data_IF_873524459510
#
_entry.id   IF_873524459510
#
_cell.length_a   1.000
_cell.length_b   1.000
_cell.length_c   1.000
_cell.angle_alpha   90.00
_cell.angle_beta   90.00
_cell.angle_gamma   90.00
#
_symmetry.space_group_name_H-M   'P 1'
#
loop_
_entity.id
_entity.type
_entity.pdbx_description
1 polymer ?
#
# COMPACT_ATOMS: atom_id res chain seq x y z
N UNK A 1 24.27 -8.24 -14.19
CA UNK A 1 25.70 -7.81 -13.19
C UNK A 1 24.97 -6.96 -12.27
N UNK A 2 25.22 -7.65 -11.27
CA UNK A 2 24.62 -7.13 -9.89
C UNK A 2 25.59 -6.08 -9.44
N UNK A 3 25.05 -4.65 -9.36
CA UNK A 3 25.86 -3.39 -8.94
C UNK A 3 25.51 -3.70 -7.04
N UNK A 4 26.16 -3.29 -6.56
CA UNK A 4 26.21 -3.32 -5.19
C UNK A 4 25.15 -2.07 -4.45
N UNK A 5 24.69 -2.00 -3.21
CA UNK A 5 24.30 -0.86 -2.97
C UNK A 5 24.93 -0.23 -1.75
N UNK A 6 25.28 0.85 -2.83
CA UNK A 6 25.96 1.71 -1.25
C UNK A 6 24.92 2.08 0.36
N UNK A 7 25.40 2.00 1.13
CA UNK A 7 25.01 2.75 2.56
C UNK A 7 25.64 3.89 2.71
N UNK A 8 24.67 4.47 2.85
CA UNK A 8 25.29 6.03 3.62
C UNK A 8 25.22 6.21 4.98
N UNK A 9 26.43 5.50 5.73
CA UNK A 9 26.05 5.57 6.70
C UNK A 9 26.83 6.72 7.58
N UNK A 10 26.03 7.69 8.22
CA UNK A 10 26.78 8.72 8.51
C UNK A 10 27.17 8.37 10.33
N UNK A 11 28.25 8.88 10.69
CA UNK A 11 28.38 7.99 12.16
C UNK A 11 27.56 8.05 13.15
N UNK A 12 27.36 6.91 13.85
CA UNK A 12 26.98 6.91 15.27
C UNK A 12 25.49 5.99 15.27
N UNK A 13 25.50 4.74 15.40
CA UNK A 13 24.34 4.30 15.33
C UNK A 13 22.48 4.36 15.14
N UNK A 14 22.53 4.91 14.26
CA UNK A 14 21.01 5.35 13.51
C UNK A 14 21.61 5.08 11.88
N UNK A 15 20.71 3.90 11.76
CA UNK A 15 19.76 3.62 10.54
C UNK A 15 18.92 4.00 10.33
N UNK A 16 18.13 4.87 9.47
CA UNK A 16 16.76 5.08 9.74
C UNK A 16 16.13 4.46 8.22
N UNK A 17 15.25 4.26 8.11
CA UNK A 17 14.42 3.97 7.07
C UNK A 17 12.96 3.69 7.21
N UNK A 18 12.27 4.95 7.26
CA UNK A 18 10.88 4.85 7.54
C UNK A 18 10.84 4.83 5.83
N UNK A 19 9.79 4.56 4.90
CA UNK A 19 8.28 5.32 5.14
C UNK A 19 7.45 3.80 4.66
N UNK A 20 6.01 3.34 4.62
CA UNK A 20 5.52 2.87 3.99
C UNK A 20 5.63 2.97 2.14
N UNK A 21 5.95 1.77 1.44
CA UNK A 21 6.30 2.32 -0.10
C UNK A 21 4.88 1.66 -0.91
N UNK A 22 4.70 2.97 -1.96
CA UNK A 22 3.61 3.53 -2.69
C UNK A 22 3.21 2.44 -3.91
N UNK A 23 2.73 2.17 -4.04
CA UNK A 23 1.87 2.01 -5.83
C UNK A 23 2.32 2.32 -6.89
N UNK A 24 2.91 3.32 -6.71
CA UNK A 24 3.65 4.03 -7.76
C UNK A 24 5.20 3.68 -7.62
N UNK A 25 5.98 2.68 -7.10
CA UNK A 25 7.08 1.84 -6.93
C UNK A 25 7.19 1.32 -8.03
N UNK A 26 8.16 1.41 -8.59
CA UNK A 26 8.73 0.67 -9.87
C UNK A 26 8.47 1.66 -11.12
N UNK A 27 7.45 2.46 -10.83
CA UNK A 27 7.02 3.13 -12.51
C UNK A 27 8.23 4.02 -13.45
N UNK A 28 9.09 4.53 -12.45
CA UNK A 28 10.02 5.21 -12.49
C UNK A 28 10.75 4.58 -13.45
N UNK A 29 11.48 3.28 -13.02
CA UNK A 29 12.24 2.46 -13.29
C UNK A 29 11.86 2.42 -14.98
N UNK A 30 10.90 1.33 -14.36
CA UNK A 30 10.08 0.99 -16.39
C UNK A 30 9.62 2.24 -17.25
N UNK A 31 9.40 3.84 -16.52
CA UNK A 31 9.61 4.57 -17.87
C UNK A 31 10.89 5.30 -18.10
N UNK A 32 12.19 4.64 -17.38
CA UNK A 32 13.10 5.04 -17.61
C UNK A 32 13.88 3.89 -19.01
N UNK A 33 13.02 3.19 -18.54
CA UNK A 33 13.54 1.88 -19.68
C UNK A 33 13.05 1.65 -21.28
N UNK A 34 11.48 2.28 -20.87
CA UNK A 34 10.88 2.67 -22.37
C UNK A 34 11.16 3.77 -22.64
N UNK A 35 11.55 5.15 -22.29
CA UNK A 35 12.42 6.39 -22.33
C UNK A 35 14.24 6.42 -22.05
N UNK A 36 14.86 6.70 -23.13
CA UNK A 36 16.54 6.20 -22.90
C UNK A 36 16.73 7.32 -21.34
N UNK A 37 16.42 8.21 -20.15
CA UNK A 37 16.49 8.89 -19.37
C UNK A 37 17.89 9.00 -18.77
N UNK A 38 18.71 7.81 -19.68
CA UNK A 38 20.25 7.73 -18.32
C UNK A 38 20.23 7.97 -16.97
N UNK A 39 21.03 8.59 -16.38
CA UNK A 39 20.68 8.88 -14.61
C UNK A 39 19.95 9.96 -14.28
N UNK A 40 18.78 9.94 -15.09
CA UNK A 40 18.09 11.39 -14.85
C UNK A 40 16.70 10.47 -13.91
N UNK A 41 17.03 9.49 -12.97
CA UNK A 41 15.98 8.42 -12.78
C UNK A 41 14.76 9.52 -11.40
N UNK A 42 15.76 10.07 -10.67
CA UNK A 42 15.36 11.25 -9.93
C UNK A 42 13.96 12.07 -10.23
N UNK A 43 14.67 12.72 -11.62
CA UNK A 43 14.07 14.16 -12.28
C UNK A 43 12.81 13.24 -13.15
N UNK A 44 13.09 11.98 -13.87
CA UNK A 44 11.40 11.51 -13.92
C UNK A 44 10.51 10.81 -13.20
N UNK A 45 11.05 10.64 -11.59
CA UNK A 45 10.23 10.28 -10.74
C UNK A 45 9.31 11.91 -10.43
N UNK A 46 9.99 12.83 -10.44
CA UNK A 46 9.36 13.95 -9.70
C UNK A 46 8.40 15.00 -10.90
N UNK A 47 9.20 14.46 -12.51
CA UNK A 47 7.93 14.69 -13.46
C UNK A 47 6.90 13.87 -13.28
N UNK A 48 6.99 12.31 -13.54
CA UNK A 48 5.45 11.56 -13.05
C UNK A 48 4.73 12.24 -11.79
N UNK A 49 5.49 12.45 -10.54
CA UNK A 49 4.54 13.14 -8.95
C UNK A 49 4.03 14.05 -9.76
N UNK A 50 4.81 15.67 -10.33
CA UNK A 50 3.89 16.21 -11.15
C UNK A 50 2.94 16.30 -11.68
N UNK A 51 3.16 15.23 -12.68
CA UNK A 51 2.16 15.00 -13.52
C UNK A 51 0.74 14.72 -12.83
N UNK A 52 1.12 13.74 -12.62
CA UNK A 52 0.24 12.82 -11.48
C UNK A 52 -0.72 14.12 -10.88
N UNK A 53 0.18 14.66 -9.84
CA UNK A 53 -0.83 16.24 -9.30
C UNK A 53 -1.32 16.98 -9.98
N UNK A 54 -0.94 17.36 -11.41
CA UNK A 54 -1.55 18.01 -12.17
C UNK A 54 -3.23 17.60 -12.55
N UNK A 55 -2.77 16.13 -13.22
CA UNK A 55 -4.14 15.84 -14.15
C UNK A 55 -4.84 14.95 -13.15
N UNK A 56 -4.09 14.20 -11.68
CA UNK A 56 -5.15 13.39 -10.73
C UNK A 56 -6.50 14.14 -10.44
N UNK A 57 -6.64 14.89 -10.14
CA UNK A 57 -8.21 15.90 -9.88
C UNK A 57 -8.80 15.85 -11.03
N UNK A 58 -8.46 16.59 -11.79
CA UNK A 58 -9.52 15.96 -13.78
C UNK A 58 -9.75 14.55 -13.86
N UNK A 59 -8.82 13.63 -13.66
CA UNK A 59 -9.00 12.15 -13.52
C UNK A 59 -10.26 11.53 -12.78
N UNK A 60 -10.49 12.46 -11.19
CA UNK A 60 -10.58 11.87 -10.60
C UNK A 60 -9.79 10.83 -9.32
N UNK A 61 -8.61 10.96 -10.01
CA UNK A 61 -7.62 10.10 -8.93
C UNK A 61 -7.35 10.36 -7.68
N UNK A 62 -7.38 9.76 -6.95
CA UNK A 62 -6.85 10.24 -5.35
C UNK A 62 -5.72 9.94 -5.32
N UNK A 63 -4.78 10.79 -5.34
CA UNK A 63 -3.25 10.58 -5.38
C UNK A 63 -2.67 10.10 -3.85
N UNK A 64 -3.59 10.81 -3.04
CA UNK A 64 -3.54 10.35 -1.33
C UNK A 64 -3.51 8.74 -1.20
N UNK A 65 -4.17 8.11 -2.03
CA UNK A 65 -4.59 6.78 -1.98
C UNK A 65 -3.78 5.86 -2.76
N UNK A 66 -2.36 6.75 -3.53
CA UNK A 66 -1.59 5.95 -4.33
C UNK A 66 -0.24 5.74 -3.62
N UNK A 67 -0.50 6.29 -2.39
CA UNK A 67 0.64 6.31 -0.71
C UNK A 67 0.54 4.58 -0.58
N UNK A 68 -0.47 3.73 -0.23
CA UNK A 68 -1.11 2.67 -0.14
C UNK A 68 -2.50 2.40 -0.50
N UNK A 69 -2.62 1.15 -1.21
CA UNK A 69 -3.95 0.28 -0.82
C UNK A 69 -4.40 0.62 0.34
N UNK A 70 -5.60 1.25 0.56
CA UNK A 70 -6.52 1.69 1.46
C UNK A 70 -7.53 0.71 1.92
N UNK A 71 -8.05 0.64 3.28
CA UNK A 71 -9.11 -0.35 3.28
C UNK A 71 -10.25 0.46 3.68
N UNK A 72 -11.05 0.36 3.40
CA UNK A 72 -12.54 1.09 3.27
C UNK A 72 -13.37 0.19 3.68
N UNK A 73 -13.01 -1.41 4.15
CA UNK A 73 -13.94 -1.63 4.90
C UNK A 73 -13.73 -1.30 6.74
N UNK A 74 -13.05 -0.69 7.27
CA UNK A 74 -12.48 0.23 8.49
C UNK A 74 -12.99 1.63 8.05
N UNK A 75 -13.20 2.21 9.69
CA UNK A 75 -13.48 3.69 9.29
C UNK A 75 -11.97 4.50 9.25
N UNK A 76 -12.33 5.89 8.44
CA UNK A 76 -10.90 6.63 8.38
C UNK A 76 -10.02 6.59 10.00
N UNK A 77 -8.87 7.14 9.95
CA UNK A 77 -8.28 7.64 11.51
C UNK A 77 -9.06 7.97 12.34
N UNK A 78 -9.20 7.32 13.50
CA UNK A 78 -9.58 7.93 14.39
C UNK A 78 -11.41 8.73 14.41
N UNK A 79 -12.20 7.86 13.44
CA UNK A 79 -13.33 8.01 13.59
C UNK A 79 -14.04 6.75 14.01
N UNK A 80 -14.81 6.79 14.82
CA UNK A 80 -16.07 6.15 15.29
C UNK A 80 -16.96 5.20 14.68
N UNK A 81 -16.46 3.45 14.77
CA UNK A 81 -17.09 2.81 13.80
C UNK A 81 -18.82 2.75 14.11
N UNK A 82 -19.87 2.45 13.92
CA UNK A 82 -21.18 2.61 14.24
C UNK A 82 -21.92 1.43 13.47
N UNK A 83 -21.09 0.71 12.42
CA UNK A 83 -21.23 -0.18 11.87
C UNK A 83 -21.94 0.34 10.16
N UNK A 84 -23.12 0.94 10.17
CA UNK A 84 -23.96 1.28 9.27
C UNK A 84 -22.99 2.73 8.96
N UNK A 85 -22.39 3.30 9.44
CA UNK A 85 -21.67 4.85 9.22
C UNK A 85 -20.03 5.14 10.03
N UNK A 86 -19.35 5.48 9.63
CA UNK A 86 -17.97 5.98 10.21
C UNK A 86 -18.60 7.87 11.13
N UNK A 87 -18.89 7.37 11.99
CA UNK A 87 -18.79 9.22 12.64
C UNK A 87 -17.84 9.81 12.90
N UNK A 88 -17.69 11.62 12.73
CA UNK A 88 -16.21 11.84 12.99
C UNK A 88 -16.16 12.29 14.30
N UNK A 89 -14.40 12.32 14.82
CA UNK A 89 -14.61 12.81 16.02
C UNK A 89 -15.54 14.38 16.42
N UNK A 90 -15.70 14.61 17.89
CA UNK A 90 -16.58 15.92 18.19
C UNK A 90 -15.68 16.83 17.54
N UNK A 91 -14.37 17.28 17.86
CA UNK A 91 -13.92 18.19 17.47
C UNK A 91 -13.63 18.64 16.16
N UNK A 92 -14.24 17.86 15.16
CA UNK A 92 -13.87 18.19 13.69
C UNK A 92 -15.17 18.71 13.17
N UNK A 93 -15.84 20.43 13.42
CA UNK A 93 -17.04 20.85 13.35
C UNK A 93 -16.87 20.64 11.98
N UNK A 94 -18.19 20.83 11.61
CA UNK A 94 -18.52 20.95 10.24
C UNK A 94 -18.68 19.36 9.43
N UNK A 95 -17.97 18.52 9.97
CA UNK A 95 -18.16 17.32 9.39
C UNK A 95 -19.28 16.56 9.62
N UNK A 96 -19.46 15.31 8.34
CA UNK A 96 -20.66 14.35 8.46
C UNK A 96 -20.34 12.90 8.31
N UNK A 97 -21.05 12.11 9.01
CA UNK A 97 -21.04 10.47 8.94
C UNK A 97 -20.87 10.42 7.41
N UNK A 98 -19.95 9.48 7.12
CA UNK A 98 -19.72 8.57 6.11
C UNK A 98 -20.48 6.89 6.50
N UNK A 99 -21.18 6.62 5.06
CA UNK A 99 -22.23 5.50 4.99
C UNK A 99 -21.26 4.84 4.90
N UNK A 100 -20.92 3.18 5.56
CA UNK A 100 -20.16 2.32 5.64
C UNK A 100 -20.70 1.65 4.02
N UNK A 101 -21.65 1.98 3.25
CA UNK A 101 -22.31 1.21 2.39
C UNK A 101 -22.66 2.29 1.05
N UNK A 102 -23.27 1.55 0.08
CA UNK A 102 -23.87 2.27 -1.42
C UNK A 102 -22.57 3.72 -1.83
N UNK A 103 -21.53 3.88 -1.20
CA UNK A 103 -20.55 4.18 -1.90
C UNK A 103 -19.44 3.46 -2.06
N UNK A 104 -18.61 3.96 -3.39
CA UNK A 104 -17.89 3.79 -3.48
C UNK A 104 -16.54 4.25 -3.04
N UNK A 105 -15.16 3.40 -3.06
CA UNK A 105 -13.78 3.85 -2.73
C UNK A 105 -13.23 5.36 -2.80
N UNK A 106 -13.72 6.28 -3.65
CA UNK A 106 -13.25 7.02 -4.29
C UNK A 106 -14.29 8.02 -3.52
N UNK A 107 -15.37 7.85 -3.71
CA UNK A 107 -16.02 8.70 -2.73
C UNK A 107 -16.08 8.77 -1.24
N UNK A 108 -16.40 7.12 -0.66
CA UNK A 108 -15.69 7.17 0.78
C UNK A 108 -13.88 8.19 1.24
N UNK A 109 -12.76 7.99 0.23
CA UNK A 109 -11.71 8.68 0.45
C UNK A 109 -12.05 10.42 -0.16
N UNK A 110 -12.96 10.64 -0.75
CA UNK A 110 -13.07 12.08 -0.48
C UNK A 110 -13.83 12.70 0.24
N UNK A 111 -15.02 11.77 1.03
CA UNK A 111 -15.58 12.31 2.13
C UNK A 111 -14.78 12.56 3.01
N UNK A 112 -13.92 11.32 3.37
CA UNK A 112 -12.81 11.36 4.69
C UNK A 112 -12.00 12.85 4.38
N UNK A 113 -11.18 12.63 3.73
CA UNK A 113 -10.41 13.68 2.87
C UNK A 113 -10.80 15.18 3.02
N UNK A 114 -12.37 15.52 2.88
CA UNK A 114 -12.69 16.57 2.85
C UNK A 114 -12.97 17.00 4.59
N UNK A 115 -13.03 16.26 5.60
CA UNK A 115 -12.81 16.38 6.85
C UNK A 115 -11.63 16.35 7.75
N UNK A 116 -11.16 17.37 7.35
CA UNK A 116 -9.94 17.30 8.27
C UNK A 116 -8.66 17.13 7.54
N UNK A 117 -8.23 16.04 6.40
CA UNK A 117 -7.64 16.04 5.75
C UNK A 117 -7.30 13.86 6.21
N UNK A 118 -8.59 14.07 6.62
CA UNK A 118 -8.87 12.23 7.29
C UNK A 118 -8.72 11.26 6.41
N UNK A 119 -7.72 10.47 6.87
CA UNK A 119 -7.87 8.94 5.83
C UNK A 119 -8.49 7.88 6.29
N UNK A 120 -8.56 6.49 5.27
CA UNK A 120 -8.95 5.64 5.35
C UNK A 120 -7.22 4.82 6.33
N UNK A 121 -6.88 3.87 6.88
CA UNK A 121 -6.23 3.33 6.97
C UNK A 121 -5.27 2.35 5.85
N UNK A 122 -4.04 2.54 5.67
CA UNK A 122 -3.79 1.03 5.03
C UNK A 122 -4.39 -0.31 4.91
N UNK A 123 -4.43 -1.04 3.95
CA UNK A 123 -5.22 -2.10 4.07
C UNK A 123 -3.82 -3.34 5.06
N UNK A 124 -3.81 -3.76 5.76
CA UNK A 124 -2.88 -4.05 6.48
C UNK A 124 -1.79 -3.14 6.84
N UNK A 125 -1.78 -2.16 7.25
CA UNK A 125 -0.78 -1.65 8.19
C UNK A 125 -1.01 -1.98 9.79
N UNK A 126 -0.20 -3.34 10.05
CA UNK A 126 0.28 -3.58 11.28
C UNK A 126 1.31 -2.84 11.68
N UNK A 127 2.06 -2.63 12.76
CA UNK A 127 3.06 -1.85 13.10
C UNK A 127 4.72 -3.15 12.51
N UNK A 128 4.33 -4.57 12.70
CA UNK A 128 4.97 -5.46 12.61
C UNK A 128 4.90 -6.22 11.75
N UNK A 129 5.09 -6.51 10.38
CA UNK A 129 4.77 -7.89 9.63
C UNK A 129 5.46 -9.20 10.06
N UNK A 130 4.91 -10.28 9.90
CA UNK A 130 5.38 -11.26 10.35
C UNK A 130 6.05 -12.07 9.30
N UNK A 131 6.95 -11.66 8.87
CA UNK A 131 7.40 -12.93 7.41
C UNK A 131 8.21 -13.85 7.72
N UNK A 132 8.33 -13.86 9.10
CA UNK A 132 8.79 -15.47 9.15
C UNK A 132 7.31 -16.74 9.03
N UNK A 133 6.34 -16.15 8.87
CA UNK A 133 5.10 -16.89 8.69
C UNK A 133 5.44 -17.36 7.16
N UNK A 134 4.79 -19.16 7.45
CA UNK A 134 5.15 -20.00 6.09
C UNK A 134 4.46 -19.44 4.86
N UNK A 135 3.28 -18.90 5.18
CA UNK A 135 2.34 -18.34 4.27
C UNK A 135 1.44 -17.30 4.59
N UNK A 136 1.42 -16.82 3.17
CA UNK A 136 0.38 -15.27 3.17
C UNK A 136 -0.96 -15.11 3.54
N UNK A 137 -1.15 -14.23 4.90
CA UNK A 137 -2.42 -14.28 4.90
C UNK A 137 -3.56 -14.36 4.49
N UNK A 138 -4.06 -15.72 4.88
CA UNK A 138 -5.82 -16.34 4.63
C UNK A 138 -5.18 -17.40 3.49
N UNK A 139 -3.95 -17.61 2.84
CA UNK A 139 -3.78 -18.76 2.40
C UNK A 139 -3.20 -20.23 3.24
N UNK A 140 -3.89 -21.34 3.06
CA UNK A 140 -3.93 -22.63 3.71
C UNK A 140 -2.17 -22.95 3.10
N UNK A 141 -1.36 -23.88 4.21
CA UNK A 141 -0.41 -24.66 4.11
C UNK A 141 -0.60 -25.67 3.59
N UNK A 142 -0.13 -25.89 2.37
CA UNK A 142 -0.76 -27.34 1.56
C UNK A 142 0.66 -28.41 1.74
N UNK A 143 0.68 -29.62 0.79
CA UNK A 143 1.59 -30.34 0.77
C UNK A 143 2.91 -29.76 -0.12
N UNK A 144 2.68 -28.91 -0.81
CA UNK A 144 3.33 -28.62 -2.02
C UNK A 144 4.05 -26.85 -1.57
N UNK A 145 3.63 -25.97 -0.61
CA UNK A 145 3.49 -24.76 -0.02
C UNK A 145 2.14 -24.42 -0.13
N UNK A 146 2.13 -23.15 0.18
CA UNK A 146 1.10 -21.92 0.29
C UNK A 146 0.19 -22.08 -1.13
N UNK A 147 -1.17 -22.27 -0.62
CA UNK A 147 -2.62 -22.70 -1.26
C UNK A 147 -3.37 -21.53 -0.96
N UNK A 148 -3.38 -20.84 -2.57
CA UNK A 148 -4.70 -19.77 -2.51
C UNK A 148 -5.91 -20.19 -2.30
N UNK A 149 -6.93 -19.21 -1.69
CA UNK A 149 -8.14 -19.94 -1.27
C UNK A 149 -9.04 -19.70 -2.65
N UNK A 150 -9.93 -20.66 -2.68
CA UNK A 150 -10.82 -20.32 -3.89
C UNK A 150 -11.58 -18.92 -4.51
N UNK A 151 -11.58 -18.19 -3.31
CA UNK A 151 -12.18 -16.55 -4.20
C UNK A 151 -10.29 -15.44 -4.02
N UNK A 152 -9.46 -16.08 -4.43
CA UNK A 152 -8.40 -15.41 -4.44
C UNK A 152 -8.57 -14.73 -6.41
N UNK A 153 -8.61 -13.89 -6.33
CA UNK A 153 -8.90 -13.01 -7.95
C UNK A 153 -7.49 -12.22 -8.22
N UNK A 154 -6.42 -12.52 -7.62
CA UNK A 154 -5.24 -11.75 -7.69
C UNK A 154 -4.64 -12.56 -9.03
N UNK A 155 -3.61 -11.72 -9.60
CA UNK A 155 -2.76 -11.99 -11.26
C UNK A 155 -1.50 -13.39 -10.71
N UNK A 156 -1.34 -13.61 -9.21
CA UNK A 156 -0.83 -14.95 -9.28
C UNK A 156 -1.06 -16.09 -8.94
N UNK A 157 0.05 -16.96 -9.65
CA UNK A 157 -0.38 -18.35 -9.10
C UNK A 157 -0.97 -18.62 -7.55
N UNK A 158 -2.29 -19.58 -7.93
CA UNK A 158 -3.08 -20.30 -6.75
C UNK A 158 -1.91 -21.19 -5.87
N UNK A 159 -0.57 -21.57 -6.10
CA UNK A 159 0.28 -22.66 -5.51
C UNK A 159 1.59 -21.98 -5.17
N UNK A 160 1.93 -21.62 -4.15
CA UNK A 160 3.51 -21.29 -4.44
C UNK A 160 4.16 -21.68 -3.06
N UNK A 161 5.54 -21.75 -2.86
CA UNK A 161 6.48 -22.16 -1.79
C UNK A 161 7.20 -20.55 -2.09
N UNK A 162 7.70 -20.88 -0.12
CA UNK A 162 7.88 -19.46 0.31
C UNK A 162 9.22 -19.44 1.04
N UNK A 163 9.65 -21.28 1.08
CA UNK A 163 10.75 -21.82 2.19
C UNK A 163 12.07 -20.73 1.99
N UNK A 164 12.29 -20.67 0.89
CA UNK A 164 13.59 -19.78 0.11
C UNK A 164 13.61 -18.29 0.06
N UNK A 165 12.44 -17.54 0.35
CA UNK A 165 11.90 -16.34 -0.27
C UNK A 165 12.75 -15.64 1.03
N UNK A 166 13.54 -14.80 0.50
CA UNK A 166 13.64 -13.84 1.70
C UNK A 166 12.87 -12.49 2.11
N UNK A 167 12.95 -11.53 3.02
CA UNK A 167 11.84 -11.00 3.05
C UNK A 167 11.72 -10.41 2.29
N UNK A 168 12.55 -9.76 1.38
CA UNK A 168 12.38 -8.91 0.60
C UNK A 168 11.70 -9.29 -0.71
N UNK A 169 12.06 -10.61 -0.88
CA UNK A 169 11.14 -11.35 -1.81
C UNK A 169 9.76 -11.80 -1.89
N UNK A 170 9.01 -12.03 -0.21
CA UNK A 170 8.12 -11.73 0.67
C UNK A 170 7.02 -11.11 0.22
N UNK A 171 8.11 -9.58 0.27
CA UNK A 171 7.31 -8.24 0.41
C UNK A 171 7.13 -7.78 -1.28
N UNK A 172 8.05 -7.69 -2.50
CA UNK A 172 7.85 -8.26 -3.46
C UNK A 172 6.67 -8.69 -3.93
N UNK A 173 6.67 -10.05 -3.71
CA UNK A 173 5.38 -11.13 -4.23
C UNK A 173 4.15 -10.82 -3.40
N UNK A 174 4.23 -10.29 -2.01
CA UNK A 174 2.84 -9.51 -1.78
C UNK A 174 2.32 -8.69 -2.84
N UNK A 175 2.95 -7.21 -3.28
CA UNK A 175 2.87 -6.38 -4.06
C UNK A 175 2.33 -6.87 -5.03
N UNK A 176 2.79 -7.58 -6.12
CA UNK A 176 2.59 -7.99 -7.24
C UNK A 176 1.53 -9.34 -7.35
N UNK A 177 0.85 -9.63 -6.20
CA UNK A 177 -0.31 -10.91 -6.38
C UNK A 177 -1.23 -10.58 -5.62
N UNK A 178 -0.97 -9.26 -4.52
CA UNK A 178 -2.35 -8.74 -3.85
C UNK A 178 -2.44 -9.65 -2.91
N UNK A 179 -1.65 -10.28 -1.75
CA UNK A 179 -1.68 -10.74 -1.05
C UNK A 179 -0.76 -10.21 0.22
N UNK A 180 -0.65 -10.23 1.54
CA UNK A 180 -0.54 -9.92 2.59
C UNK A 180 -0.20 -10.88 3.10
N UNK A 181 1.03 -10.37 4.01
CA UNK A 181 1.69 -11.86 5.13
C UNK A 181 1.13 -11.23 6.57
N UNK A 182 1.15 -11.89 7.18
CA UNK A 182 0.03 -12.39 8.63
C UNK A 182 1.27 -10.89 9.31
N UNK A 183 0.08 -10.51 10.22
CA UNK A 183 1.46 -9.34 11.24
C UNK A 183 1.51 -10.08 12.72
N UNK A 184 2.76 -9.56 13.22
CA UNK A 184 3.07 -10.30 14.41
C UNK A 184 2.81 -9.68 15.39
N UNK A 185 2.06 -10.66 16.23
CA UNK A 185 1.70 -10.46 17.74
C UNK A 185 2.38 -9.76 18.44
#
# INVERSE_FOLDING_TARGET
MFRLRAMVCFGGCFCLRTVAESILDGLPTEAARLFDVGNRQEQVQTMLEDALAEIGPTLGLPLRDTICVRDYNRCPEGWLDKGDACSPPQQFFGCSPISSGGLTPAEKSAAAHSCAGSLYPCLHSCNVTNYDSSCPAGWFEGVVGCQAPSFYQGPCVRQKTFSMFTIAQKVWWAKQCFVTWPCSS
#
